data_IF_783570902244
#
_entry.id   IF_783570902244
#
_cell.length_a   1.000
_cell.length_b   1.000
_cell.length_c   1.000
_cell.angle_alpha   90.00
_cell.angle_beta   90.00
_cell.angle_gamma   90.00
#
_symmetry.space_group_name_H-M   'P 1'
#
loop_
_entity.id
_entity.type
_entity.pdbx_description
1 polymer ?
#
# COMPACT_ATOMS: atom_id res chain seq x y z
N UNK A 1 48.30 10.09 18.52
CA UNK A 1 47.39 9.29 18.48
C UNK A 1 46.28 9.65 18.09
N UNK A 2 45.68 9.75 17.18
CA UNK A 2 44.03 10.38 17.16
C UNK A 2 43.47 9.11 16.99
N UNK A 3 42.56 8.99 17.92
CA UNK A 3 41.35 8.07 17.61
C UNK A 3 40.00 8.30 17.37
N UNK A 4 39.58 7.42 15.66
CA UNK A 4 38.80 8.28 14.88
C UNK A 4 37.65 7.14 15.69
N UNK A 5 36.75 7.99 16.15
CA UNK A 5 35.47 7.62 16.84
C UNK A 5 34.53 7.05 15.08
N UNK A 6 34.30 5.78 15.07
CA UNK A 6 33.74 5.12 14.14
C UNK A 6 32.22 5.49 14.94
N UNK A 7 31.17 6.47 14.14
CA UNK A 7 30.11 6.36 14.18
C UNK A 7 29.12 5.08 13.56
N UNK A 8 28.62 3.81 13.96
CA UNK A 8 27.85 2.96 13.45
C UNK A 8 26.98 3.88 13.19
N UNK A 9 26.43 3.70 12.12
CA UNK A 9 25.54 3.74 11.32
C UNK A 9 24.56 2.57 11.96
N UNK A 10 23.63 2.62 12.67
CA UNK A 10 22.46 1.93 12.60
C UNK A 10 21.61 1.67 11.57
N UNK A 11 21.29 0.79 11.00
CA UNK A 11 20.97 0.47 9.68
C UNK A 11 19.02 0.84 10.17
N UNK A 12 18.68 2.06 9.92
CA UNK A 12 17.38 1.76 10.56
C UNK A 12 16.28 0.84 9.55
N UNK A 13 15.71 0.19 10.31
CA UNK A 13 14.74 -0.68 9.97
C UNK A 13 13.68 -0.02 8.67
N UNK A 14 13.62 1.36 8.72
CA UNK A 14 13.23 2.13 7.47
C UNK A 14 14.66 1.51 5.80
N UNK A 15 15.50 1.60 6.05
CA UNK A 15 16.40 0.87 4.89
C UNK A 15 15.73 -0.27 4.24
N UNK A 16 15.69 -1.39 5.50
CA UNK A 16 14.84 -2.76 4.75
C UNK A 16 14.21 -2.62 4.12
N UNK A 17 12.32 -1.63 4.24
CA UNK A 17 11.62 -1.21 4.24
C UNK A 17 11.62 -0.74 2.73
N UNK A 18 12.84 -0.39 2.39
CA UNK A 18 13.21 0.54 0.84
C UNK A 18 13.85 -0.60 0.05
N UNK A 19 14.59 -1.32 0.66
CA UNK A 19 15.23 -2.28 -0.31
C UNK A 19 14.19 -3.34 -0.96
N UNK A 20 14.51 -2.45 -2.25
CA UNK A 20 13.21 -3.13 -3.56
C UNK A 20 12.67 -4.46 -3.07
N UNK A 21 11.07 -4.55 -3.25
CA UNK A 21 10.34 -5.99 -3.24
C UNK A 21 10.40 -5.76 -4.76
N UNK A 22 10.80 -7.47 -4.90
CA UNK A 22 10.43 -7.58 -6.20
C UNK A 22 9.35 -7.50 -7.50
N UNK A 23 10.27 -7.25 -8.26
CA UNK A 23 9.35 -6.88 -9.40
C UNK A 23 8.16 -7.89 -9.80
N UNK A 24 7.04 -7.03 -9.61
CA UNK A 24 5.75 -8.93 -10.01
C UNK A 24 5.90 -9.04 -11.57
N UNK A 25 6.30 -10.31 -11.71
CA UNK A 25 5.86 -10.65 -12.87
C UNK A 25 4.93 -10.14 -13.94
N UNK A 26 4.67 -10.43 -15.06
CA UNK A 26 3.81 -9.55 -15.97
C UNK A 26 2.43 -10.38 -15.79
N UNK A 27 2.00 -12.03 -15.45
CA UNK A 27 0.93 -12.38 -15.04
C UNK A 27 0.94 -12.58 -13.55
N UNK A 28 1.67 -11.73 -12.94
CA UNK A 28 1.64 -11.44 -11.31
C UNK A 28 0.88 -10.17 -11.53
N UNK A 29 1.15 -8.99 -12.44
CA UNK A 29 0.80 -7.90 -12.68
C UNK A 29 -0.74 -7.54 -13.23
N UNK A 30 -0.91 -8.44 -14.57
CA UNK A 30 -2.07 -8.52 -14.81
C UNK A 30 -3.30 -9.10 -13.97
N UNK A 31 -2.97 -9.83 -12.73
CA UNK A 31 -3.91 -10.16 -11.84
C UNK A 31 -4.28 -9.31 -10.92
N UNK A 32 -3.33 -8.18 -10.34
CA UNK A 32 -3.35 -7.41 -10.01
C UNK A 32 -4.09 -6.38 -10.08
N UNK A 33 -4.44 -5.95 -11.85
CA UNK A 33 -4.71 -5.21 -12.32
C UNK A 33 -6.47 -5.25 -12.09
N UNK A 34 -6.45 -7.26 -12.66
CA UNK A 34 -8.07 -7.23 -12.45
C UNK A 34 -8.64 -7.47 -11.20
N UNK A 35 -7.86 -7.70 -10.01
CA UNK A 35 -8.20 -7.47 -8.71
C UNK A 35 -8.77 -6.09 -8.39
N UNK A 36 -7.67 -5.38 -8.91
CA UNK A 36 -8.00 -3.79 -8.52
C UNK A 36 -9.51 -3.01 -9.34
N UNK A 37 -9.90 -3.77 -10.35
CA UNK A 37 -10.95 -3.47 -11.25
C UNK A 37 -12.13 -4.04 -10.51
N UNK A 38 -12.02 -5.50 -9.69
CA UNK A 38 -13.51 -5.70 -8.94
C UNK A 38 -13.27 -4.83 -7.66
N UNK A 39 -12.14 -4.49 -6.68
CA UNK A 39 -12.56 -3.74 -6.07
C UNK A 39 -12.68 -2.41 -6.25
N UNK A 40 -12.63 -1.80 -7.81
CA UNK A 40 -12.90 -0.50 -8.07
C UNK A 40 -14.92 -1.27 -7.68
N UNK A 41 -15.14 -1.76 -8.64
CA UNK A 41 -16.36 -2.05 -8.68
C UNK A 41 -17.76 -2.42 -7.34
N UNK A 42 -16.85 -3.08 -6.27
CA UNK A 42 -17.48 -3.27 -5.13
C UNK A 42 -17.44 -1.53 -3.96
N UNK A 43 -16.23 -1.01 -4.68
CA UNK A 43 -16.45 0.35 -4.09
C UNK A 43 -17.46 1.71 -4.53
N UNK A 44 -17.70 1.00 -6.17
CA UNK A 44 -18.65 1.71 -6.65
C UNK A 44 -19.87 1.53 -6.76
N UNK A 45 -20.36 0.04 -6.27
CA UNK A 45 -21.85 -0.03 -6.28
C UNK A 45 -22.26 0.06 -4.67
N UNK A 46 -22.10 1.50 -4.06
CA UNK A 46 -22.16 2.10 -3.03
C UNK A 46 -22.77 3.34 -2.97
N UNK A 47 -23.02 4.30 -2.21
CA UNK A 47 -23.57 5.18 -2.65
C UNK A 47 -22.19 6.62 -2.80
N UNK A 48 -21.49 5.90 -3.04
CA UNK A 48 -19.90 6.96 -3.28
C UNK A 48 -19.56 7.95 -2.87
N UNK A 49 -19.64 7.64 -1.15
CA UNK A 49 -18.71 7.45 -0.41
C UNK A 49 -17.45 7.14 0.00
N UNK A 50 -16.69 8.04 0.96
CA UNK A 50 -15.76 7.18 0.86
C UNK A 50 -15.18 5.82 1.59
N UNK A 51 -13.99 5.36 1.48
CA UNK A 51 -13.97 4.03 2.44
C UNK A 51 -12.75 3.80 3.21
N UNK A 52 -13.02 3.49 4.18
CA UNK A 52 -11.41 3.05 4.40
C UNK A 52 -11.09 1.34 3.64
N UNK A 53 -9.74 1.00 3.12
CA UNK A 53 -9.72 0.10 2.27
C UNK A 53 -7.98 -0.25 3.01
N UNK A 54 -8.08 -1.80 3.16
CA UNK A 54 -7.05 -2.04 3.84
C UNK A 54 -6.31 -3.60 2.96
N UNK A 55 -4.69 -3.54 3.04
CA UNK A 55 -4.53 -4.64 2.34
C UNK A 55 -3.07 -5.42 3.35
N UNK A 56 -2.72 -6.45 2.66
CA UNK A 56 -1.30 -7.11 3.49
C UNK A 56 -0.59 -6.07 2.87
N UNK A 57 0.14 -4.79 3.13
CA UNK A 57 1.74 -4.56 2.65
C UNK A 57 2.92 -4.92 3.37
N UNK A 58 2.74 -5.85 4.22
CA UNK A 58 3.87 -6.42 4.75
C UNK A 58 3.61 -7.64 5.53
N UNK A 59 4.16 -8.75 4.86
CA UNK A 59 3.93 -9.94 5.61
C UNK A 59 4.22 -10.15 7.08
N UNK A 60 3.19 -9.77 7.98
CA UNK A 60 2.61 -10.43 9.67
C UNK A 60 1.87 -11.24 9.83
N UNK A 61 2.08 -12.39 8.62
CA UNK A 61 1.26 -13.51 9.06
C UNK A 61 1.94 -14.51 10.62
N UNK A 62 3.21 -14.23 10.77
CA UNK A 62 3.83 -14.43 12.09
C UNK A 62 3.21 -13.85 13.73
N UNK A 63 2.18 -13.23 13.48
CA UNK A 63 1.56 -11.98 14.12
C UNK A 63 0.09 -12.13 14.20
N UNK A 64 -0.04 -13.15 13.19
CA UNK A 64 -1.69 -13.06 12.87
C UNK A 64 -2.18 -11.78 12.43
N UNK A 65 -1.21 -10.91 12.37
CA UNK A 65 -2.08 -9.61 11.20
C UNK A 65 -2.12 -10.45 9.97
N UNK A 66 -3.28 -10.21 9.36
CA UNK A 66 -3.21 -9.63 7.79
C UNK A 66 -3.34 -8.91 7.19
N UNK A 67 -4.07 -7.77 7.88
CA UNK A 67 -4.15 -6.17 7.02
C UNK A 67 -3.15 -5.63 7.59
N UNK A 68 -2.30 -5.34 7.44
CA UNK A 68 -1.10 -4.26 7.81
C UNK A 68 -0.61 -3.07 7.01
N UNK A 69 -1.79 -2.38 5.98
CA UNK A 69 -1.72 -1.03 5.24
C UNK A 69 -3.14 -1.10 4.88
N UNK A 70 -3.38 0.40 5.34
CA UNK A 70 -4.53 1.06 5.10
C UNK A 70 -4.61 2.33 4.47
N UNK A 71 -5.83 2.78 3.66
CA UNK A 71 -5.95 3.81 2.56
C UNK A 71 -7.35 4.58 2.81
N UNK A 72 -7.60 5.71 2.62
CA UNK A 72 -8.96 6.07 2.43
C UNK A 72 -9.16 6.27 0.96
N UNK A 73 -10.03 4.91 0.48
CA UNK A 73 -10.59 5.23 -0.69
C UNK A 73 -11.87 6.17 -0.79
N UNK A 74 -11.71 7.20 -2.17
CA UNK A 74 -12.65 8.11 -2.43
C UNK A 74 -12.67 8.67 -3.70
N UNK A 75 -13.82 8.73 -4.56
CA UNK A 75 -13.87 8.64 -5.69
C UNK A 75 -13.77 10.49 -6.11
N UNK A 76 -12.84 11.13 -6.91
CA UNK A 76 -13.10 12.27 -7.49
C UNK A 76 -14.09 12.42 -8.22
N UNK A 77 -14.18 13.87 -9.06
CA UNK A 77 -14.70 14.30 -9.44
C UNK A 77 -15.20 14.08 -11.33
N UNK A 78 -13.83 13.39 -11.74
CA UNK A 78 -14.00 12.88 -12.60
C UNK A 78 -13.88 11.15 -13.16
N UNK A 79 -14.52 10.86 -11.87
CA UNK A 79 -14.98 9.52 -11.87
C UNK A 79 -13.86 8.73 -11.37
N UNK A 80 -12.87 8.65 -11.25
CA UNK A 80 -11.41 8.22 -10.93
C UNK A 80 -11.45 7.81 -9.14
N UNK A 81 -10.74 6.84 -9.01
CA UNK A 81 -11.27 6.09 -7.31
C UNK A 81 -9.26 6.60 -7.30
N UNK A 82 -9.41 6.75 -5.82
CA UNK A 82 -8.10 7.10 -5.35
C UNK A 82 -7.87 6.33 -3.76
N UNK A 83 -6.80 6.01 -3.64
CA UNK A 83 -6.55 5.63 -2.22
C UNK A 83 -5.36 6.58 -1.92
N UNK A 84 -6.09 7.24 -0.74
CA UNK A 84 -5.04 8.34 -0.40
C UNK A 84 -4.55 7.56 1.11
N UNK A 85 -3.32 7.74 0.89
CA UNK A 85 -2.43 6.94 2.50
C UNK A 85 -1.60 7.64 2.42
N UNK A 86 -0.56 7.21 4.04
CA UNK A 86 0.41 7.56 4.36
C UNK A 86 1.16 6.88 4.16
N UNK A 87 2.40 6.94 3.24
CA UNK A 87 3.16 6.40 2.77
C UNK A 87 4.91 6.81 3.30
N UNK A 88 5.76 5.52 3.31
CA UNK A 88 7.10 6.52 3.55
C UNK A 88 7.97 6.42 2.02
N UNK A 89 8.19 7.79 1.84
CA UNK A 89 8.72 8.38 0.44
C UNK A 89 10.37 7.89 0.74
N UNK A 90 10.90 6.71 0.18
CA UNK A 90 11.89 6.16 0.55
C UNK A 90 13.11 6.97 -0.31
N UNK A 91 12.94 7.67 -1.72
CA UNK A 91 13.53 8.60 -2.15
C UNK A 91 14.26 9.87 -1.20
N UNK A 92 12.94 10.47 -0.93
CA UNK A 92 13.40 11.52 0.51
C UNK A 92 13.26 11.51 1.96
N UNK A 93 13.45 9.84 2.52
CA UNK A 93 13.82 9.54 3.73
C UNK A 93 12.63 9.99 4.38
N UNK A 94 11.44 9.94 4.28
CA UNK A 94 10.35 10.83 5.17
C UNK A 94 8.65 10.09 4.47
N UNK A 95 8.27 10.50 5.74
CA UNK A 95 6.50 9.83 5.26
C UNK A 95 6.06 10.93 4.45
N UNK A 96 5.36 10.66 4.10
CA UNK A 96 3.97 11.70 2.79
C UNK A 96 2.85 10.89 2.54
N UNK A 97 1.72 12.25 2.47
CA UNK A 97 0.69 11.48 1.78
C UNK A 97 0.26 12.01 0.30
N UNK A 98 0.19 10.39 -0.23
CA UNK A 98 -0.02 10.22 -1.71
C UNK A 98 -1.55 10.14 -2.13
N UNK A 99 -1.96 10.38 -2.46
CA UNK A 99 -3.05 10.12 -3.73
C UNK A 99 -2.75 8.98 -4.68
N UNK A 100 -3.06 7.48 -4.74
CA UNK A 100 -2.65 6.70 -5.86
C UNK A 100 -3.67 5.87 -6.00
N UNK A 101 -3.61 5.65 -7.07
CA UNK A 101 -4.86 4.78 -8.59
C UNK A 101 -5.36 3.68 -7.80
N UNK A 102 -6.55 3.04 -7.13
CA UNK A 102 -6.99 1.75 -6.94
C UNK A 102 -5.57 0.25 -7.43
N UNK A 103 -5.57 0.37 -8.66
CA UNK A 103 -4.01 -0.75 -9.00
C UNK A 103 -2.70 -0.45 -8.33
N UNK A 104 -2.20 1.00 -8.12
CA UNK A 104 -0.83 0.84 -7.36
C UNK A 104 -1.36 0.55 -5.84
N UNK A 105 -2.63 0.66 -5.31
CA UNK A 105 -3.03 0.52 -4.27
C UNK A 105 -2.93 -0.96 -4.38
N UNK A 106 -3.66 -1.82 -4.97
CA UNK A 106 -3.71 -3.55 -5.09
C UNK A 106 -1.61 -3.88 -5.37
N UNK A 107 -0.97 -3.07 -5.94
CA UNK A 107 -0.14 -3.55 -6.81
C UNK A 107 1.03 -3.55 -5.40
N UNK A 108 0.82 -2.76 -4.17
CA UNK A 108 1.81 -2.77 -3.01
C UNK A 108 1.46 -3.79 -2.25
N UNK A 109 1.05 -4.97 -2.34
CA UNK A 109 0.59 -5.88 -1.26
C UNK A 109 1.66 -6.64 -1.58
N UNK A 110 2.03 -7.19 -0.41
CA UNK A 110 3.28 -8.30 0.09
C UNK A 110 3.80 -9.27 -0.70
N UNK A 111 2.82 -10.31 -1.30
CA UNK A 111 2.25 -11.25 -1.65
C UNK A 111 1.60 -11.07 -3.09
N UNK A 112 1.87 -10.74 -4.52
CA UNK A 112 1.94 -10.92 -5.46
C UNK A 112 0.07 -11.83 -5.72
N UNK A 113 0.33 -12.88 -5.26
CA UNK A 113 -0.28 -14.08 -5.51
C UNK A 113 -1.18 -13.98 -5.25
N UNK A 114 -1.10 -13.26 -3.39
CA UNK A 114 -2.10 -13.35 -2.86
C UNK A 114 -3.23 -11.63 -2.45
N UNK A 115 -3.83 -11.88 -3.51
CA UNK A 115 -5.08 -10.30 -3.40
C UNK A 115 -6.10 -10.28 -2.34
N UNK A 116 -5.29 -9.91 -1.19
CA UNK A 116 -6.59 -9.85 0.14
C UNK A 116 -7.09 -7.93 0.07
N UNK A 117 -7.94 -7.62 0.10
CA UNK A 117 -8.34 -6.25 -0.04
C UNK A 117 -9.60 -6.19 1.02
N UNK A 118 -9.90 -5.80 2.16
CA UNK A 118 -10.76 -5.23 2.90
C UNK A 118 -11.48 -4.21 2.35
N UNK A 119 -12.37 -3.68 2.85
CA UNK A 119 -13.34 -2.36 2.20
C UNK A 119 -14.22 -2.35 3.60
N UNK A 120 -14.52 -1.28 4.20
CA UNK A 120 -15.27 -0.62 5.47
C UNK A 120 -15.78 0.78 4.85
N UNK A 121 -17.23 1.22 4.48
CA UNK A 121 -17.70 1.92 4.47
C UNK A 121 -17.77 2.92 5.74
N UNK A 122 -17.30 4.35 5.24
CA UNK A 122 -17.41 5.14 6.61
C UNK A 122 -18.93 5.95 6.48
N UNK A 123 -19.02 6.45 7.57
CA UNK A 123 -20.88 6.61 7.98
C UNK A 123 -20.73 8.31 7.39
N UNK A 124 -21.43 8.57 6.81
CA UNK A 124 -22.14 9.70 7.02
C UNK A 124 -22.01 10.77 7.67
#
# INVERSE_FOLDING_TARGET
MAGAARAASGASSASRFCDHQREPTATEQDRLLRFAAVVREELAAGDGGPALVSRSGLDLARFGIRYSHAALAWRAESGAWSARQLYYACDEGQPRIYDQGLSGFAMGTDDPALGYIALVRLPA
#
